data_IF_755042696516
#
_entry.id   IF_755042696516
#
_cell.length_a   1.000
_cell.length_b   1.000
_cell.length_c   1.000
_cell.angle_alpha   90.00
_cell.angle_beta   90.00
_cell.angle_gamma   90.00
#
_symmetry.space_group_name_H-M   'P 1'
#
loop_
_entity.id
_entity.type
_entity.pdbx_description
1 polymer ?
#
# COMPACT_ATOMS: atom_id res chain seq x y z
N UNK A 1 0.69 -4.21 -6.64
CA UNK A 1 0.01 -3.86 -6.42
C UNK A 1 -1.44 -3.71 -7.21
N UNK A 2 -1.54 -2.63 -7.94
CA UNK A 2 -2.74 -2.15 -8.51
C UNK A 2 -3.81 -3.31 -9.31
N UNK A 3 -2.89 -4.06 -10.38
CA UNK A 3 -3.68 -5.37 -11.25
C UNK A 3 -4.19 -6.20 -10.16
N UNK A 4 -3.50 -6.61 -8.96
CA UNK A 4 -4.22 -7.52 -7.98
C UNK A 4 -5.31 -6.97 -7.22
N UNK A 5 -5.62 -5.83 -7.43
CA UNK A 5 -6.60 -5.60 -6.71
C UNK A 5 -7.95 -4.43 -7.99
N UNK A 6 -7.98 -5.16 -8.88
CA UNK A 6 -8.46 -4.36 -10.04
C UNK A 6 -10.31 -4.78 -9.92
N UNK A 7 -9.96 -6.19 -9.80
CA UNK A 7 -11.81 -7.20 -10.12
C UNK A 7 -12.41 -7.10 -8.70
N UNK A 8 -11.69 -6.30 -7.69
CA UNK A 8 -12.36 -7.28 -5.83
C UNK A 8 -13.49 -6.56 -5.55
N UNK A 9 -14.41 -7.51 -5.00
CA UNK A 9 -15.35 -6.98 -4.35
C UNK A 9 -15.49 -6.62 -3.19
N UNK A 10 -16.00 -6.53 -2.42
CA UNK A 10 -16.00 -6.19 -0.75
C UNK A 10 -16.14 -7.17 -0.01
N UNK A 11 -16.81 -7.84 -0.65
CA UNK A 11 -17.20 -9.57 0.15
C UNK A 11 -15.86 -10.14 0.12
N UNK A 12 -15.25 -10.09 -1.15
CA UNK A 12 -13.76 -10.89 -1.12
C UNK A 12 -12.74 -9.96 -0.29
N UNK A 13 -12.93 -8.92 -0.36
CA UNK A 13 -11.96 -7.72 0.34
C UNK A 13 -11.60 -8.19 2.01
N UNK A 14 -13.10 -8.27 2.31
CA UNK A 14 -12.98 -8.59 3.74
C UNK A 14 -13.22 -9.44 4.35
N UNK A 15 -12.99 -11.00 3.58
CA UNK A 15 -13.34 -11.85 3.76
C UNK A 15 -11.74 -13.03 4.20
N UNK A 16 -12.06 -13.11 5.45
CA UNK A 16 -10.70 -13.81 6.31
C UNK A 16 -10.71 -15.74 6.14
N UNK A 17 -9.38 -16.36 6.14
CA UNK A 17 -9.33 -17.51 5.72
C UNK A 17 -9.81 -18.27 6.98
N UNK A 18 -9.20 -16.84 8.05
CA UNK A 18 -9.58 -17.55 9.79
C UNK A 18 -9.49 -16.73 10.50
N UNK A 19 -10.21 -16.26 11.65
CA UNK A 19 -10.32 -15.56 12.24
C UNK A 19 -8.82 -14.22 12.72
N UNK A 20 -7.90 -15.42 12.86
CA UNK A 20 -6.48 -14.85 13.33
C UNK A 20 -5.69 -14.13 12.04
N UNK A 21 -6.06 -14.67 10.78
CA UNK A 21 -5.37 -14.02 9.40
C UNK A 21 -5.78 -12.65 9.36
N UNK A 22 -5.13 -12.00 8.56
CA UNK A 22 -5.28 -10.82 7.86
C UNK A 22 -6.34 -10.93 6.46
N UNK A 23 -7.50 -10.12 6.32
CA UNK A 23 -7.95 -9.92 5.32
C UNK A 23 -7.56 -9.31 3.88
N UNK A 24 -7.99 -9.36 2.73
CA UNK A 24 -6.56 -8.36 1.72
C UNK A 24 -7.19 -6.99 1.75
N UNK A 25 -8.50 -6.49 2.21
CA UNK A 25 -8.43 -5.00 2.99
C UNK A 25 -7.18 -4.86 3.90
N UNK A 26 -6.45 -5.40 4.53
CA UNK A 26 -5.63 -5.06 5.50
C UNK A 26 -4.65 -5.29 5.02
N UNK A 27 -4.04 -6.47 4.16
CA UNK A 27 -3.11 -6.72 3.29
C UNK A 27 -2.81 -5.76 2.73
N UNK A 28 -3.80 -4.61 1.91
CA UNK A 28 -3.35 -4.10 0.78
C UNK A 28 -3.21 -2.18 1.55
N UNK A 29 -4.05 -2.34 2.65
CA UNK A 29 -4.33 -0.96 2.95
C UNK A 29 -2.78 -0.78 4.16
N UNK A 30 -2.14 -1.76 4.46
CA UNK A 30 -0.76 -2.06 5.64
C UNK A 30 0.47 -1.98 4.38
N UNK A 31 0.49 -2.32 3.36
CA UNK A 31 0.92 -2.01 2.07
C UNK A 31 1.06 -0.18 1.89
N UNK A 32 -0.24 0.46 1.95
CA UNK A 32 -0.36 1.53 1.43
C UNK A 32 0.45 2.72 2.42
N UNK A 33 0.19 2.39 3.92
CA UNK A 33 0.93 3.06 5.00
C UNK A 33 2.51 2.93 4.67
N UNK A 34 2.62 1.96 4.30
CA UNK A 34 4.30 1.34 4.39
C UNK A 34 5.14 2.48 2.50
N UNK A 35 4.03 2.15 1.79
CA UNK A 35 4.92 3.31 0.74
C UNK A 35 4.32 5.09 0.86
N UNK A 36 3.78 4.94 1.68
CA UNK A 36 3.38 6.61 2.04
C UNK A 36 4.93 6.67 2.79
N UNK A 37 5.17 6.02 3.93
CA UNK A 37 6.41 6.26 5.10
C UNK A 37 7.43 6.53 4.30
N UNK A 38 7.41 5.47 3.21
CA UNK A 38 8.46 5.08 2.47
C UNK A 38 8.97 7.03 1.42
N UNK A 39 7.52 7.52 0.71
CA UNK A 39 7.38 8.65 -0.18
C UNK A 39 7.60 9.95 1.05
N UNK A 40 7.49 9.37 2.27
CA UNK A 40 8.22 10.87 3.64
C UNK A 40 9.77 10.58 3.67
N UNK A 41 9.98 9.31 3.39
CA UNK A 41 11.52 9.72 3.72
C UNK A 41 12.06 9.97 2.44
N UNK A 42 11.69 9.76 1.55
CA UNK A 42 12.60 10.29 0.04
C UNK A 42 12.32 11.52 -0.14
N UNK A 43 10.74 12.50 0.48
CA UNK A 43 10.68 13.30 -0.21
C UNK A 43 11.66 14.36 1.20
N UNK A 44 12.12 13.56 2.40
CA UNK A 44 12.36 14.38 3.84
C UNK A 44 11.36 15.71 4.06
N UNK A 45 9.85 15.25 4.31
CA UNK A 45 9.25 15.89 4.79
C UNK A 45 7.82 15.06 5.27
N UNK A 46 7.02 15.35 6.39
CA UNK A 46 6.07 14.67 6.33
C UNK A 46 5.06 14.77 5.91
N UNK A 47 4.42 13.47 5.41
CA UNK A 47 3.35 13.38 4.52
C UNK A 47 2.32 13.90 4.93
N UNK A 48 0.85 14.26 4.35
CA UNK A 48 -0.41 14.41 4.77
C UNK A 48 -1.03 13.18 5.82
N UNK A 49 -1.90 13.79 6.82
CA UNK A 49 -2.26 12.80 7.33
C UNK A 49 -2.96 11.60 6.95
N UNK A 50 -3.02 10.48 7.31
CA UNK A 50 -3.32 9.42 6.91
C UNK A 50 -4.97 9.22 6.95
N UNK A 51 -5.40 8.41 6.55
CA UNK A 51 -7.02 7.95 5.96
C UNK A 51 -7.23 8.01 7.43
N UNK A 52 -6.61 7.11 8.18
CA UNK A 52 -7.25 6.38 9.39
C UNK A 52 -5.93 6.35 10.76
N UNK A 53 -6.10 6.47 11.69
CA UNK A 53 -5.29 6.72 12.94
C UNK A 53 -4.97 5.70 13.11
N UNK A 54 -3.40 5.35 13.86
CA UNK A 54 -2.58 4.01 13.80
C UNK A 54 -1.32 3.87 13.02
N UNK A 55 -0.50 2.84 13.38
CA UNK A 55 0.36 2.39 12.47
C UNK A 55 0.43 0.91 11.92
N UNK A 56 1.11 0.95 10.94
CA UNK A 56 1.58 -0.49 10.15
C UNK A 56 0.41 -1.50 10.08
N UNK A 57 -0.29 -1.84 10.91
CA UNK A 57 -1.54 -2.95 10.86
C UNK A 57 -2.99 -2.24 11.57
N UNK A 58 -3.57 -2.15 10.13
CA UNK A 58 -4.94 -1.33 10.72
C UNK A 58 -6.03 -2.42 10.90
N UNK A 59 -6.85 -3.31 12.13
CA UNK A 59 -7.74 -3.61 11.85
C UNK A 59 -8.76 -3.34 11.23
N UNK A 60 -9.12 -3.67 9.49
CA UNK A 60 -10.73 -3.46 8.92
C UNK A 60 -11.38 -4.90 8.80
N UNK A 61 -12.30 -5.16 9.99
CA UNK A 61 -13.41 -6.14 9.90
C UNK A 61 -14.21 -6.20 8.97
N UNK A 62 -14.29 -4.72 8.45
CA UNK A 62 -15.65 -5.01 7.21
C UNK A 62 -15.80 -3.74 7.21
N UNK A 63 -16.69 -2.82 6.16
CA UNK A 63 -17.03 -1.64 5.53
C UNK A 63 -17.70 -0.74 6.59
N UNK A 64 -17.61 -0.61 7.91
CA UNK A 64 -18.01 0.23 8.92
C UNK A 64 -16.90 1.16 9.03
N UNK A 65 -16.01 0.42 9.35
CA UNK A 65 -14.84 1.27 9.63
C UNK A 65 -14.37 2.02 8.72
N UNK A 66 -13.97 2.02 6.98
CA UNK A 66 -13.58 2.23 6.34
C UNK A 66 -14.28 1.21 5.08
N UNK A 67 -14.73 1.90 3.64
CA UNK A 67 -15.53 1.01 2.83
C UNK A 67 -14.39 0.71 1.77
N UNK A 68 -14.41 0.01 1.11
CA UNK A 68 -13.88 -0.90 0.16
C UNK A 68 -13.09 0.23 -0.71
N UNK A 69 -14.23 0.62 -1.67
CA UNK A 69 -13.76 1.93 -2.37
C UNK A 69 -13.00 2.87 -2.24
N UNK A 70 -13.25 3.18 -0.37
CA UNK A 70 -11.99 3.90 -0.06
C UNK A 70 -10.79 3.09 0.40
N UNK A 71 -10.98 2.24 0.66
CA UNK A 71 -9.57 1.59 0.51
C UNK A 71 -8.52 1.39 -0.81
N UNK A 72 -9.45 1.23 -1.47
CA UNK A 72 -8.68 1.05 -2.73
C UNK A 72 -9.02 2.35 -3.63
N UNK A 73 -9.39 3.27 -3.18
CA UNK A 73 -8.75 4.54 -3.40
C UNK A 73 -7.50 5.24 -3.23
N UNK A 74 -7.15 5.14 -1.85
CA UNK A 74 -6.25 5.21 -1.13
C UNK A 74 -4.97 4.45 -1.93
N UNK A 75 -5.35 3.30 -1.60
CA UNK A 75 -3.72 2.22 -2.45
C UNK A 75 -3.66 2.95 -3.97
N UNK A 76 -4.54 3.38 -4.56
CA UNK A 76 -4.03 4.02 -6.01
C UNK A 76 -3.65 5.49 -6.01
N UNK A 77 -4.02 5.93 -5.02
CA UNK A 77 -3.42 7.81 -4.87
C UNK A 77 -2.03 7.80 -4.32
N UNK A 78 -1.93 6.51 -3.62
CA UNK A 78 -0.42 6.43 -2.65
C UNK A 78 0.25 6.17 -3.71
N UNK A 79 -0.25 4.75 -4.53
CA UNK A 79 1.01 4.47 -5.89
C UNK A 79 1.16 5.79 -6.95
N UNK A 80 -0.02 6.48 -6.98
CA UNK A 80 0.28 7.23 -8.48
C UNK A 80 1.60 8.16 -7.73
N UNK A 81 1.21 8.94 -6.19
CA UNK A 81 1.88 9.74 -5.67
C UNK A 81 3.59 9.40 -5.55
N UNK A 82 3.79 7.78 -4.94
CA UNK A 82 5.34 7.42 -4.96
C UNK A 82 5.86 7.29 -6.14
N UNK A 83 4.98 6.66 -7.66
CA UNK A 83 5.62 6.70 -8.79
C UNK A 83 6.31 8.13 -9.59
N UNK A 84 5.22 9.29 -9.20
CA UNK A 84 5.51 10.72 -9.77
C UNK A 84 6.61 10.87 -8.94
N UNK A 85 6.97 10.94 -7.09
CA UNK A 85 7.82 11.33 -6.50
C UNK A 85 9.34 10.17 -7.09
N UNK A 86 9.24 9.24 -7.34
CA UNK A 86 10.36 8.55 -7.75
C UNK A 86 11.07 8.99 -9.28
N UNK A 87 10.03 9.49 -9.90
CA UNK A 87 10.04 10.06 -11.22
C UNK A 87 11.23 11.07 -11.51
N UNK A 88 10.46 12.33 -10.53
CA UNK A 88 10.88 13.15 -10.05
C UNK A 88 12.54 13.66 -9.51
N UNK A 89 12.37 12.51 -8.43
CA UNK A 89 13.93 12.37 -8.29
C UNK A 89 14.91 11.81 -9.26
N UNK A 90 14.51 10.41 -10.04
CA UNK A 90 15.41 10.49 -11.29
C UNK A 90 15.44 11.11 -12.48
N UNK A 91 15.02 12.13 -12.57
CA UNK A 91 14.83 13.21 -13.25
C UNK A 91 15.69 14.21 -13.16
N UNK A 92 16.01 14.36 -11.87
CA UNK A 92 16.76 15.42 -10.70
C UNK A 92 16.00 16.49 -11.21
N UNK A 93 14.56 16.54 -11.59
CA UNK A 93 13.73 17.70 -11.10
C UNK A 93 13.07 18.21 -9.48
N UNK A 94 13.42 17.49 -8.75
CA UNK A 94 13.52 17.73 -7.16
C UNK A 94 14.67 16.52 -7.06
N UNK A 95 15.31 17.40 -5.44
CA UNK A 95 16.51 16.86 -4.51
C UNK A 95 15.65 16.33 -3.37
N UNK A 96 16.38 14.63 -2.89
CA UNK A 96 16.38 14.50 -1.69
C UNK A 96 17.69 14.74 -0.80
N UNK A 97 17.85 14.37 0.32
CA UNK A 97 18.70 14.62 1.23
C UNK A 97 19.17 13.35 1.27
N UNK A 98 18.88 11.75 1.14
CA UNK A 98 19.44 10.88 0.57
C UNK A 98 20.26 10.65 -0.08
N UNK A 99 20.89 9.84 -0.22
CA UNK A 99 22.20 9.32 -1.07
C UNK A 99 21.41 8.13 -2.14
N UNK A 100 21.86 8.44 -3.50
CA UNK A 100 21.77 7.39 -4.77
C UNK A 100 21.51 6.19 -3.59
N UNK A 101 22.05 5.49 -3.45
CA UNK A 101 22.68 4.14 -2.76
C UNK A 101 21.04 3.98 -1.38
N UNK A 102 21.14 5.10 -0.67
CA UNK A 102 19.98 4.84 0.15
C UNK A 102 18.40 5.24 -0.71
N UNK A 103 18.07 5.90 -1.69
CA UNK A 103 17.13 6.19 -2.51
C UNK A 103 17.11 4.72 -3.12
N UNK A 104 17.60 4.18 -3.62
CA UNK A 104 17.61 2.89 -4.45
C UNK A 104 17.43 1.78 -3.83
N UNK A 105 17.86 1.76 -2.24
CA UNK A 105 17.21 0.72 -1.32
C UNK A 105 16.32 0.70 -0.64
N UNK A 106 15.32 2.19 -0.44
CA UNK A 106 14.29 2.60 0.07
C UNK A 106 13.15 2.34 -1.57
N UNK A 107 13.60 2.69 -2.47
CA UNK A 107 12.70 1.95 -3.70
C UNK A 107 12.47 0.31 -3.84
N UNK A 108 13.92 0.11 -3.84
CA UNK A 108 13.66 -1.48 -3.90
C UNK A 108 12.81 -2.63 -2.55
N UNK A 109 13.12 -1.67 -1.70
CA UNK A 109 12.38 -2.71 -0.36
C UNK A 109 11.09 -2.33 -0.57
N UNK A 110 10.15 -1.35 -0.93
CA UNK A 110 8.91 -1.01 -1.39
C UNK A 110 8.51 -1.74 -2.37
N UNK A 111 9.25 -2.03 -3.36
CA UNK A 111 9.02 -2.70 -4.83
C UNK A 111 8.90 -4.15 -4.21
N UNK A 112 9.93 -4.61 -3.55
CA UNK A 112 9.51 -6.02 -2.82
C UNK A 112 8.61 -6.24 -1.91
N UNK A 113 8.34 -5.35 -0.93
CA UNK A 113 7.42 -5.36 -0.38
C UNK A 113 5.71 -5.98 -0.73
N UNK A 114 5.52 -4.76 -2.33
CA UNK A 114 4.52 -4.54 -2.92
C UNK A 114 4.19 -5.69 -3.76
N UNK A 115 5.44 -6.79 -3.86
CA UNK A 115 5.55 -8.09 -4.81
C UNK A 115 4.82 -8.93 -3.82
N UNK A 116 5.39 -9.46 -2.51
CA UNK A 116 5.23 -9.59 -1.53
C UNK A 116 3.85 -10.01 -1.38
N UNK A 117 2.83 -9.10 -1.24
CA UNK A 117 1.97 -8.50 -0.32
C UNK A 117 0.88 -8.97 -1.07
N UNK A 118 1.23 -8.10 -3.20
CA UNK A 118 0.15 -9.14 -4.09
C UNK A 118 0.19 -10.24 -3.98
N UNK A 119 1.37 -10.87 -3.34
CA UNK A 119 1.23 -12.63 -3.93
C UNK A 119 0.21 -12.80 -2.79
N UNK A 120 0.32 -12.30 -1.66
CA UNK A 120 -0.86 -12.47 -0.62
C UNK A 120 -2.35 -12.41 -0.97
N UNK A 121 -2.80 -11.34 -1.39
CA UNK A 121 -3.96 -11.31 -1.92
C UNK A 121 -4.45 -12.03 -3.24
N UNK A 122 -3.37 -12.27 -4.29
CA UNK A 122 -3.92 -13.29 -5.12
C UNK A 122 -3.89 -14.44 -4.51
N UNK A 123 -3.30 -14.96 -3.02
CA UNK A 123 -4.08 -16.25 -2.26
C UNK A 123 -5.08 -16.34 -2.03
N UNK A 124 -5.22 -15.01 -0.93
CA UNK A 124 -6.66 -14.90 -0.49
C UNK A 124 -7.88 -14.90 -1.32
N UNK A 125 -7.82 -14.16 -2.91
CA UNK A 125 -8.09 -14.47 -3.72
C UNK A 125 -9.30 -15.77 -4.20
N UNK A 126 -7.78 -16.83 -4.36
CA UNK A 126 -7.94 -18.09 -4.35
C UNK A 126 -8.61 -18.84 -3.67
N UNK A 127 -8.41 -18.99 -2.27
CA UNK A 127 -8.71 -19.41 -1.20
C UNK A 127 -10.67 -18.89 -0.66
N UNK A 128 -10.72 -17.51 -1.23
CA UNK A 128 -11.91 -17.45 -1.38
C UNK A 128 -13.03 -18.04 -2.74
N UNK A 129 -11.92 -18.38 -3.22
CA UNK A 129 -12.74 -19.02 -4.81
C UNK A 129 -13.07 -17.90 -5.67
N UNK A 130 -12.53 -16.64 -5.52
CA UNK A 130 -13.11 -15.62 -6.42
C UNK A 130 -11.82 -15.66 -7.62
#
# INVERSE_FOLDING_TARGET
MKAALGDVAPEVAFWRPSPERHNLAEVAFHHTFCARSVRGQLSGTTPEPFVLEGQDWFALPGPERLAWPQIHAAVEEEQTKLAALVAELAAGRTLSRLSEAERFNLVLGITCHAVYHAGQIQLLKRLHGA
#
